data_IF_420169727410
#
_entry.id   IF_420169727410
#
_cell.length_a   1.000
_cell.length_b   1.000
_cell.length_c   1.000
_cell.angle_alpha   90.00
_cell.angle_beta   90.00
_cell.angle_gamma   90.00
#
_symmetry.space_group_name_H-M   'P 1'
#
loop_
_entity.id
_entity.type
_entity.pdbx_description
1 polymer ?
#
# COMPACT_ATOMS: atom_id res chain seq x y z
N UNK A 1 -53.52 -28.02 1.87
CA UNK A 1 -53.10 -27.97 0.42
C UNK A 1 -52.57 -26.98 -0.20
N UNK A 2 -51.47 -26.16 -0.17
CA UNK A 2 -51.25 -25.15 0.06
C UNK A 2 -49.72 -24.89 -0.38
N UNK A 3 -48.90 -25.56 0.26
CA UNK A 3 -47.10 -25.82 0.39
C UNK A 3 -46.42 -26.38 -1.37
N UNK A 4 -47.08 -27.20 -1.93
CA UNK A 4 -46.33 -28.17 -2.95
C UNK A 4 -46.69 -27.00 -4.53
N UNK A 5 -47.23 -26.11 -4.86
CA UNK A 5 -47.42 -25.29 -6.04
C UNK A 5 -46.00 -24.10 -5.50
N UNK A 6 -45.81 -23.79 -4.55
CA UNK A 6 -44.73 -22.98 -4.85
C UNK A 6 -43.04 -23.16 -5.69
N UNK A 7 -42.86 -24.83 -5.29
CA UNK A 7 -41.36 -24.39 -6.09
C UNK A 7 -41.46 -25.20 -7.32
N UNK A 8 -42.59 -25.92 -7.69
CA UNK A 8 -42.87 -25.94 -9.33
C UNK A 8 -43.21 -25.13 -10.36
N UNK A 9 -43.95 -23.65 -9.38
CA UNK A 9 -43.99 -22.69 -10.02
C UNK A 9 -42.84 -21.45 -10.14
N UNK A 10 -42.08 -21.59 -9.41
CA UNK A 10 -40.65 -21.21 -9.58
C UNK A 10 -39.92 -21.82 -10.11
N UNK A 11 -39.78 -23.07 -10.65
CA UNK A 11 -38.74 -23.58 -12.07
C UNK A 11 -39.51 -23.71 -13.09
N UNK A 12 -40.87 -23.11 -13.28
CA UNK A 12 -41.69 -22.99 -14.47
C UNK A 12 -41.04 -21.72 -14.88
N UNK A 13 -41.06 -20.49 -14.06
CA UNK A 13 -40.80 -19.28 -13.40
C UNK A 13 -39.39 -18.84 -14.44
N UNK A 14 -38.49 -19.86 -13.68
CA UNK A 14 -37.29 -20.32 -14.41
C UNK A 14 -36.90 -20.15 -15.59
N UNK A 15 -37.76 -21.19 -16.22
CA UNK A 15 -37.63 -22.07 -17.50
C UNK A 15 -37.93 -20.90 -18.58
N UNK A 16 -39.37 -20.34 -17.70
CA UNK A 16 -39.91 -19.51 -19.14
C UNK A 16 -39.31 -18.13 -19.18
N UNK A 17 -38.46 -17.36 -18.32
CA UNK A 17 -37.55 -16.23 -18.80
C UNK A 17 -36.50 -16.62 -18.63
N UNK A 18 -35.92 -17.93 -18.31
CA UNK A 18 -34.04 -18.13 -18.58
C UNK A 18 -34.47 -18.06 -20.07
N UNK A 19 -35.29 -17.84 -21.35
CA UNK A 19 -35.33 -18.30 -22.20
C UNK A 19 -34.09 -17.09 -23.19
N UNK A 20 -33.36 -17.42 -23.98
CA UNK A 20 -32.22 -16.50 -25.09
C UNK A 20 -33.62 -15.26 -24.89
N UNK A 21 -34.48 -15.00 -25.80
CA UNK A 21 -35.33 -14.11 -25.95
C UNK A 21 -36.09 -12.87 -25.01
N UNK A 22 -35.50 -13.13 -23.63
CA UNK A 22 -35.72 -12.37 -22.41
C UNK A 22 -34.50 -11.89 -22.56
N UNK A 23 -33.28 -11.85 -22.51
CA UNK A 23 -31.82 -12.00 -22.22
C UNK A 23 -31.52 -10.56 -22.46
N UNK A 24 -31.79 -9.80 -23.65
CA UNK A 24 -31.22 -8.27 -23.54
C UNK A 24 -32.43 -7.59 -22.47
N UNK A 25 -33.61 -8.00 -22.86
CA UNK A 25 -34.91 -7.08 -22.42
C UNK A 25 -34.62 -7.39 -20.77
N UNK A 26 -34.21 -8.36 -20.12
CA UNK A 26 -34.01 -8.56 -18.60
C UNK A 26 -32.95 -8.11 -18.38
N UNK A 27 -32.07 -7.82 -19.01
CA UNK A 27 -30.90 -6.67 -18.68
C UNK A 27 -30.68 -5.41 -18.56
N UNK A 28 -31.81 -5.01 -19.62
CA UNK A 28 -31.85 -3.65 -19.46
C UNK A 28 -33.20 -3.55 -18.29
N UNK A 29 -34.00 -4.01 -18.28
CA UNK A 29 -34.87 -3.90 -16.94
C UNK A 29 -34.13 -3.65 -15.94
N UNK A 30 -33.26 -4.83 -14.97
CA UNK A 30 -32.52 -5.03 -14.07
C UNK A 30 -31.49 -3.39 -13.94
N UNK A 31 -30.74 -3.59 -15.36
CA UNK A 31 -30.27 -2.04 -15.29
C UNK A 31 -31.29 -0.37 -14.88
N UNK A 32 -32.36 -0.64 -15.19
CA UNK A 32 -33.21 0.37 -15.68
C UNK A 32 -33.77 0.79 -13.98
N UNK A 33 -34.40 -0.51 -13.06
CA UNK A 33 -34.77 -0.69 -11.93
C UNK A 33 -33.46 -0.07 -10.67
N UNK A 34 -31.80 -0.91 -11.20
CA UNK A 34 -30.93 -0.51 -10.78
C UNK A 34 -30.96 1.34 -10.69
N UNK A 35 -30.52 1.53 -11.40
CA UNK A 35 -30.62 3.21 -11.53
C UNK A 35 -32.01 4.41 -11.24
N UNK A 36 -32.86 3.91 -10.52
CA UNK A 36 -34.04 4.83 -10.71
C UNK A 36 -34.33 4.04 -9.00
N UNK A 37 -34.09 3.25 -8.83
CA UNK A 37 -34.45 2.91 -7.00
C UNK A 37 -35.95 2.39 -7.03
N UNK A 38 -36.40 2.12 -7.96
CA UNK A 38 -37.91 2.31 -7.99
C UNK A 38 -38.26 1.76 -9.36
N UNK A 39 -40.15 0.81 -9.75
CA UNK A 39 -40.50 0.14 -10.22
C UNK A 39 -41.04 1.93 -11.34
N UNK A 40 -40.05 1.92 -12.12
CA UNK A 40 -40.49 3.51 -13.25
C UNK A 40 -39.37 3.55 -14.82
N UNK A 41 -39.62 4.40 -15.15
CA UNK A 41 -39.47 4.58 -16.46
C UNK A 41 -39.35 3.02 -17.68
N UNK A 42 -38.50 3.07 -18.60
CA UNK A 42 -38.82 2.13 -19.82
C UNK A 42 -37.03 1.65 -20.12
N UNK A 43 -37.43 0.48 -20.62
CA UNK A 43 -36.41 -0.84 -20.94
C UNK A 43 -36.73 -0.73 -22.08
N UNK A 44 -35.42 -0.27 -22.99
CA UNK A 44 -35.35 -0.23 -24.71
C UNK A 44 -34.49 -1.40 -25.00
N UNK A 45 -35.39 -2.19 -25.85
CA UNK A 45 -33.93 -2.74 -26.93
C UNK A 45 -33.81 -2.33 -28.72
N UNK A 46 -32.23 -1.87 -28.66
CA UNK A 46 -32.57 -1.41 -30.22
C UNK A 46 -32.34 -2.66 -30.54
N UNK A 47 -32.73 -2.69 -32.17
CA UNK A 47 -32.72 -3.75 -33.42
C UNK A 47 -32.94 -5.03 -32.50
N UNK A 48 -33.89 -5.70 -31.85
CA UNK A 48 -34.77 -6.63 -31.43
C UNK A 48 -34.58 -7.62 -32.25
N UNK A 49 -34.29 -8.91 -31.81
CA UNK A 49 -34.31 -9.86 -32.89
C UNK A 49 -35.63 -10.62 -33.02
N UNK A 50 -36.20 -11.58 -34.23
CA UNK A 50 -37.33 -12.11 -34.28
C UNK A 50 -37.90 -13.00 -32.58
N UNK A 51 -36.61 -13.62 -32.14
CA UNK A 51 -36.85 -14.45 -30.73
C UNK A 51 -37.39 -13.83 -29.26
N UNK A 52 -36.40 -12.54 -29.60
CA UNK A 52 -36.75 -11.44 -28.95
C UNK A 52 -38.24 -10.94 -28.58
N UNK A 53 -38.81 -10.35 -29.84
CA UNK A 53 -39.81 -10.41 -29.92
C UNK A 53 -41.33 -11.14 -29.92
N UNK A 54 -41.06 -12.27 -30.19
CA UNK A 54 -41.95 -13.15 -29.95
C UNK A 54 -41.81 -13.60 -28.31
N UNK A 55 -40.81 -14.01 -28.05
CA UNK A 55 -40.99 -14.04 -26.20
C UNK A 55 -41.74 -12.73 -25.79
N UNK A 56 -41.66 -11.22 -26.05
CA UNK A 56 -41.58 -10.62 -25.07
C UNK A 56 -43.05 -10.35 -25.55
N UNK A 57 -43.84 -10.11 -26.96
CA UNK A 57 -45.32 -10.28 -27.59
C UNK A 57 -46.26 -11.57 -26.74
N UNK A 58 -45.58 -12.53 -26.40
CA UNK A 58 -46.00 -13.82 -25.73
C UNK A 58 -46.14 -13.23 -24.20
N UNK A 59 -45.52 -12.83 -23.73
CA UNK A 59 -45.74 -12.44 -21.97
C UNK A 59 -46.40 -10.75 -22.07
N UNK A 60 -46.16 -10.16 -23.07
CA UNK A 60 -46.94 -8.62 -22.72
C UNK A 60 -48.43 -8.35 -23.36
N UNK A 61 -48.80 -9.47 -24.12
CA UNK A 61 -49.59 -9.34 -24.53
C UNK A 61 -50.16 -8.20 -25.71
N UNK A 62 -48.62 -7.50 -26.13
CA UNK A 62 -48.90 -6.65 -27.00
C UNK A 62 -48.08 -7.00 -28.20
N UNK A 63 -48.70 -6.50 -29.54
CA UNK A 63 -47.77 -6.64 -31.03
C UNK A 63 -47.28 -5.88 -31.26
N UNK A 64 -46.19 -5.13 -31.41
CA UNK A 64 -45.33 -4.16 -32.14
C UNK A 64 -44.85 -4.73 -33.44
N UNK A 65 -44.66 -4.18 -34.32
CA UNK A 65 -44.24 -3.89 -35.29
C UNK A 65 -42.54 -4.35 -36.33
N UNK A 66 -41.96 -5.42 -36.92
CA UNK A 66 -40.50 -5.60 -37.13
C UNK A 66 -40.08 -4.06 -37.32
N UNK A 67 -39.00 -3.92 -37.23
CA UNK A 67 -38.30 -2.67 -37.08
C UNK A 67 -38.41 -1.03 -36.55
N UNK A 68 -39.11 -2.00 -35.30
CA UNK A 68 -39.31 -0.39 -34.45
C UNK A 68 -38.46 -1.05 -33.07
N UNK A 69 -37.76 -0.35 -32.28
CA UNK A 69 -36.85 -0.32 -30.66
C UNK A 69 -37.95 -1.00 -30.12
N UNK A 70 -37.43 -1.95 -29.40
CA UNK A 70 -38.75 -2.73 -28.24
C UNK A 70 -38.26 -2.20 -27.15
N UNK A 71 -39.52 -1.47 -26.65
CA UNK A 71 -39.45 -0.39 -25.58
C UNK A 71 -40.98 -1.23 -24.46
N UNK A 72 -39.85 -1.49 -23.18
CA UNK A 72 -41.34 -1.90 -22.38
C UNK A 72 -41.46 -1.02 -21.04
N UNK A 73 -42.32 -0.22 -20.59
CA UNK A 73 -42.24 0.54 -19.42
C UNK A 73 -42.05 -0.53 -17.99
N UNK A 74 -41.70 -0.40 -17.03
CA UNK A 74 -40.85 -0.85 -16.19
C UNK A 74 -42.19 -1.56 -15.23
N UNK A 75 -43.30 -0.75 -14.78
CA UNK A 75 -44.66 -0.52 -14.29
C UNK A 75 -45.82 -1.77 -14.86
N UNK A 76 -45.54 -1.79 -16.54
CA UNK A 76 -46.47 -2.66 -16.97
C UNK A 76 -45.87 -3.97 -17.11
N UNK A 77 -44.43 -3.97 -17.02
CA UNK A 77 -43.53 -5.37 -17.28
C UNK A 77 -43.88 -5.80 -15.57
N UNK A 78 -43.61 -5.39 -14.45
CA UNK A 78 -44.36 -5.23 -13.07
C UNK A 78 -45.39 -5.83 -13.14
N UNK A 79 -46.53 -5.02 -13.68
CA UNK A 79 -47.64 -5.44 -13.41
C UNK A 79 -48.13 -7.03 -14.33
N UNK A 80 -47.79 -7.37 -15.13
CA UNK A 80 -47.89 -8.68 -16.36
C UNK A 80 -47.33 -9.79 -15.24
N UNK A 81 -45.94 -9.23 -14.82
CA UNK A 81 -45.49 -10.24 -13.92
C UNK A 81 -46.24 -10.49 -12.73
N UNK A 82 -46.82 -9.76 -11.80
CA UNK A 82 -47.72 -10.11 -10.81
C UNK A 82 -48.67 -10.69 -11.01
N UNK A 83 -49.00 -10.03 -12.23
CA UNK A 83 -51.01 -10.69 -12.46
C UNK A 83 -51.08 -11.96 -13.12
N UNK A 84 -49.46 -12.64 -14.20
CA UNK A 84 -49.35 -13.52 -14.62
C UNK A 84 -49.40 -15.05 -13.55
N UNK A 85 -49.57 -16.30 -14.08
CA UNK A 85 -49.52 -17.42 -13.47
C UNK A 85 -48.22 -17.36 -12.71
N UNK A 86 -47.17 -16.54 -12.32
CA UNK A 86 -45.83 -16.61 -11.84
C UNK A 86 -46.28 -16.01 -10.46
N UNK A 87 -46.65 -15.26 -10.69
CA UNK A 87 -46.87 -14.05 -9.14
C UNK A 87 -45.71 -13.63 -8.63
N UNK A 88 -44.95 -12.96 -9.81
CA UNK A 88 -43.32 -12.52 -9.68
C UNK A 88 -43.17 -10.60 -9.24
N UNK A 89 -42.10 -10.30 -8.74
CA UNK A 89 -41.40 -8.75 -8.67
C UNK A 89 -40.65 -9.19 -9.65
N UNK A 90 -40.01 -7.89 -10.18
CA UNK A 90 -39.11 -7.72 -11.00
C UNK A 90 -37.93 -8.18 -9.74
N UNK A 91 -37.57 -8.27 -8.52
CA UNK A 91 -36.52 -8.03 -7.65
C UNK A 91 -36.53 -9.60 -7.81
N UNK A 92 -37.94 -9.92 -7.50
CA UNK A 92 -37.53 -11.47 -7.07
C UNK A 92 -37.23 -12.39 -8.45
N UNK A 93 -38.06 -11.92 -10.10
CA UNK A 93 -37.67 -12.51 -10.88
C UNK A 93 -35.88 -12.71 -10.98
N UNK A 94 -35.11 -11.56 -10.75
CA UNK A 94 -33.70 -11.30 -10.93
C UNK A 94 -33.29 -12.10 -9.86
N UNK A 95 -33.73 -12.34 -8.75
CA UNK A 95 -33.06 -13.19 -7.24
C UNK A 95 -33.46 -14.64 -7.83
N UNK A 96 -34.56 -14.73 -8.70
CA UNK A 96 -34.77 -16.45 -9.74
C UNK A 96 -33.86 -16.48 -10.68
N UNK A 97 -33.35 -15.86 -11.41
CA UNK A 97 -32.51 -16.17 -12.39
C UNK A 97 -31.40 -16.14 -12.19
N UNK A 98 -30.28 -14.99 -11.50
CA UNK A 98 -29.11 -14.76 -11.24
C UNK A 98 -28.29 -15.57 -9.72
N UNK A 99 -29.59 -15.66 -9.07
CA UNK A 99 -29.24 -16.51 -7.67
C UNK A 99 -28.95 -14.94 -6.47
N UNK A 100 -29.15 -13.64 -7.12
CA UNK A 100 -28.73 -12.75 -6.49
C UNK A 100 -29.52 -11.41 -5.78
N UNK A 101 -29.79 -11.04 -4.87
CA UNK A 101 -30.79 -10.10 -4.72
C UNK A 101 -30.35 -9.03 -5.70
N UNK A 102 -31.40 -7.81 -6.45
CA UNK A 102 -30.79 -7.04 -7.68
C UNK A 102 -30.55 -5.40 -6.53
N UNK A 103 -29.91 -5.38 -6.25
CA UNK A 103 -28.92 -4.19 -5.72
C UNK A 103 -29.52 -2.86 -6.78
N UNK A 104 -29.96 -1.51 -5.86
CA UNK A 104 -29.96 -0.16 -6.33
C UNK A 104 -28.35 0.23 -7.16
N UNK A 105 -28.34 1.26 -7.23
CA UNK A 105 -26.89 1.83 -7.45
C UNK A 105 -26.71 3.00 -5.76
N UNK A 106 -27.81 3.17 -5.53
CA UNK A 106 -27.68 3.81 -3.88
C UNK A 106 -27.45 2.82 -2.92
N UNK A 107 -27.69 1.15 -2.89
CA UNK A 107 -27.70 0.24 -1.94
C UNK A 107 -25.97 -0.20 -2.16
N UNK A 108 -25.84 -0.36 -3.78
CA UNK A 108 -24.34 -0.70 -3.76
C UNK A 108 -23.79 0.37 -3.58
N UNK A 109 -23.92 1.73 -3.69
CA UNK A 109 -22.99 2.27 -2.74
C UNK A 109 -22.83 2.34 -0.87
N UNK A 110 -24.06 2.09 -0.77
CA UNK A 110 -24.27 2.06 0.90
C UNK A 110 -23.35 0.63 1.18
N UNK A 111 -23.70 -0.44 0.62
CA UNK A 111 -22.59 -1.48 0.80
C UNK A 111 -21.01 -1.28 1.06
N UNK A 112 -20.74 -0.87 -0.01
CA UNK A 112 -19.32 -0.52 -0.12
C UNK A 112 -18.94 0.76 0.41
N UNK A 113 -19.79 1.54 1.14
CA UNK A 113 -19.40 2.69 2.03
C UNK A 113 -19.44 1.55 3.96
N UNK A 114 -20.26 0.91 4.03
CA UNK A 114 -20.48 0.26 5.01
C UNK A 114 -18.96 -0.90 5.02
N UNK A 115 -18.60 -1.78 4.40
CA UNK A 115 -17.24 -2.57 3.62
C UNK A 115 -16.18 -1.62 4.05
N UNK A 116 -15.95 -0.44 3.33
CA UNK A 116 -14.67 0.57 3.86
C UNK A 116 -14.74 1.34 5.03
N UNK A 117 -15.99 1.34 5.74
CA UNK A 117 -15.67 1.80 7.37
C UNK A 117 -15.54 0.52 7.71
N UNK A 118 -15.74 -0.70 7.89
CA UNK A 118 -15.64 -2.33 8.83
C UNK A 118 -13.83 -2.13 8.57
N UNK A 119 -12.99 -1.83 8.00
CA UNK A 119 -11.58 -1.80 7.51
C UNK A 119 -11.07 -1.11 9.23
N UNK A 120 -11.62 -0.17 9.03
CA UNK A 120 -11.37 0.72 10.18
C UNK A 120 -12.09 0.15 11.81
N UNK A 121 -12.73 -0.53 11.70
CA UNK A 121 -13.24 -1.06 13.56
C UNK A 121 -12.68 -1.84 14.02
N UNK A 122 -12.00 -2.93 13.43
CA UNK A 122 -10.98 -3.45 14.25
C UNK A 122 -9.67 -2.87 14.82
N UNK A 123 -9.54 -1.60 14.42
CA UNK A 123 -8.21 -0.62 14.43
C UNK A 123 -8.62 -0.07 15.33
N UNK A 124 -9.72 0.67 15.37
CA UNK A 124 -10.33 1.56 16.30
C UNK A 124 -10.68 0.91 17.97
N UNK A 125 -10.59 -0.37 17.69
CA UNK A 125 -10.97 -1.38 18.91
C UNK A 125 -9.18 -1.09 19.93
N UNK A 126 -7.90 -1.15 18.85
CA UNK A 126 -6.93 -1.26 19.38
C UNK A 126 -6.62 0.41 20.05
N UNK A 127 -7.27 1.41 20.23
CA UNK A 127 -6.82 2.44 20.26
C UNK A 127 -7.42 3.00 21.57
N UNK A 128 -8.10 2.15 22.34
CA UNK A 128 -9.19 2.87 23.91
C UNK A 128 -8.87 4.15 23.95
N UNK A 129 -10.67 4.48 23.50
CA UNK A 129 -10.94 5.80 22.82
C UNK A 129 -10.61 7.07 23.81
N UNK A 130 -10.01 7.00 24.79
CA UNK A 130 -9.73 8.08 25.51
C UNK A 130 -8.23 8.29 26.17
N UNK A 131 -7.08 7.31 25.31
CA UNK A 131 -6.13 7.56 25.89
C UNK A 131 -5.63 8.66 24.88
N UNK A 132 -4.84 9.92 25.52
CA UNK A 132 -4.19 11.01 25.01
C UNK A 132 -3.37 10.77 24.24
N UNK A 133 -2.66 9.96 24.31
CA UNK A 133 -1.13 9.21 24.17
C UNK A 133 -1.57 9.09 22.40
N UNK A 134 -2.52 8.66 22.34
CA UNK A 134 -2.79 8.31 20.88
C UNK A 134 -3.62 9.03 19.97
N UNK A 135 -3.62 10.24 20.23
CA UNK A 135 -4.57 11.86 19.95
C UNK A 135 -4.23 11.37 18.28
N UNK A 136 -2.80 11.84 18.13
CA UNK A 136 -2.08 12.25 16.64
C UNK A 136 -2.92 11.14 15.83
N UNK A 137 -2.47 9.22 16.19
CA UNK A 137 -2.43 8.46 15.49
C UNK A 137 -3.80 8.06 15.38
N UNK A 138 -5.33 8.38 16.28
CA UNK A 138 -6.21 9.20 15.96
C UNK A 138 -6.85 9.53 14.96
N UNK A 139 -7.00 10.47 15.06
CA UNK A 139 -6.25 11.76 14.07
C UNK A 139 -5.79 11.52 12.49
N UNK A 140 -5.31 10.82 12.70
CA UNK A 140 -4.61 10.31 11.38
C UNK A 140 -5.78 9.00 10.87
N UNK A 141 -5.68 8.36 11.67
CA UNK A 141 -6.65 7.03 11.10
C UNK A 141 -8.16 7.77 10.70
N UNK A 142 -8.46 9.09 11.24
CA UNK A 142 -10.44 9.61 10.52
C UNK A 142 -9.87 10.44 9.03
N UNK A 143 -8.48 11.03 9.59
CA UNK A 143 -8.01 11.98 8.00
C UNK A 143 -8.01 10.79 6.79
N UNK A 144 -7.67 9.17 7.36
CA UNK A 144 -7.84 8.30 6.42
C UNK A 144 -8.41 7.76 5.89
N UNK A 145 -9.92 7.46 6.98
CA UNK A 145 -10.99 6.77 6.40
C UNK A 145 -11.81 8.26 5.47
N UNK A 146 -11.51 9.42 5.79
CA UNK A 146 -11.85 10.77 5.02
C UNK A 146 -11.68 11.00 3.86
N UNK A 147 -10.21 10.15 3.68
CA UNK A 147 -9.96 10.24 2.15
C UNK A 147 -8.94 11.63 2.40
N UNK A 148 -8.44 12.06 3.50
CA UNK A 148 -7.46 13.33 3.87
C UNK A 148 -6.14 12.73 3.85
N UNK A 149 -5.94 11.87 4.10
CA UNK A 149 -4.14 11.14 4.61
C UNK A 149 -3.92 10.85 3.34
N UNK A 150 -2.48 11.11 3.39
CA UNK A 150 -1.05 10.41 1.77
C UNK A 150 -1.75 8.95 1.74
N UNK A 151 -1.87 8.36 3.09
CA UNK A 151 -2.07 6.79 2.66
C UNK A 151 -3.42 6.57 2.23
N UNK A 152 -4.41 7.04 2.02
CA UNK A 152 -6.05 7.09 1.42
C UNK A 152 -5.86 6.14 0.27
N UNK A 153 -4.88 6.71 -0.87
CA UNK A 153 -4.95 5.52 -2.28
C UNK A 153 -4.37 4.39 -1.96
N UNK A 154 -3.21 4.07 -1.40
CA UNK A 154 -2.67 2.68 -0.77
C UNK A 154 -3.86 1.85 -0.40
N UNK A 155 -4.32 2.13 0.69
CA UNK A 155 -5.49 1.66 1.43
C UNK A 155 -6.84 1.37 1.07
N UNK A 156 -7.09 2.37 0.02
CA UNK A 156 -8.27 2.16 -1.08
C UNK A 156 -8.06 1.43 -1.64
N UNK A 157 -6.93 1.04 -2.82
CA UNK A 157 -6.20 0.01 -3.91
C UNK A 157 -6.17 -1.28 -3.10
N UNK A 158 -5.82 -1.42 -1.55
CA UNK A 158 -5.53 -2.46 -0.90
C UNK A 158 -6.96 -3.14 -0.92
N UNK A 159 -7.88 -2.64 -0.63
CA UNK A 159 -9.23 -2.63 -0.21
C UNK A 159 -10.47 -2.95 -1.16
N UNK A 160 -10.32 -2.44 -2.24
CA UNK A 160 -10.91 -3.11 -3.41
C UNK A 160 -10.51 -4.77 -3.99
N UNK A 161 -9.07 -4.77 -3.56
CA UNK A 161 -8.24 -5.94 -3.87
C UNK A 161 -8.74 -7.10 -3.01
N UNK A 162 -8.98 -6.89 -1.49
CA UNK A 162 -9.41 -7.76 -0.46
C UNK A 162 -9.06 -7.15 0.98
N UNK A 163 -10.95 -7.09 1.13
CA UNK A 163 -11.15 -6.22 2.26
C UNK A 163 -10.71 -7.00 3.95
N UNK A 164 -10.54 -8.04 3.45
CA UNK A 164 -9.53 -8.87 5.06
C UNK A 164 -8.13 -9.17 5.01
N UNK A 165 -7.28 -9.01 3.70
CA UNK A 165 -6.10 -8.39 3.95
C UNK A 165 -5.79 -6.94 4.35
N UNK A 166 -6.90 -5.87 3.46
CA UNK A 166 -6.56 -4.53 3.85
C UNK A 166 -6.65 -4.17 5.35
N UNK A 167 -7.88 -5.10 6.18
CA UNK A 167 -8.03 -4.46 7.06
C UNK A 167 -6.69 -4.82 8.44
N UNK A 168 -6.59 -6.45 8.02
CA UNK A 168 -5.03 -7.08 8.74
C UNK A 168 -3.95 -6.05 8.12
N UNK A 169 -3.52 -5.81 7.28
CA UNK A 169 -2.52 -4.53 6.57
C UNK A 169 -2.40 -3.87 7.51
N UNK A 170 -3.40 -2.93 7.34
CA UNK A 170 -3.76 -1.26 8.40
C UNK A 170 -3.66 -1.75 9.86
N UNK A 171 -4.24 -3.24 10.51
CA UNK A 171 -4.11 -3.68 11.73
C UNK A 171 -2.57 -3.65 11.99
N UNK A 172 -1.68 -3.83 11.18
CA UNK A 172 -0.23 -4.17 11.37
C UNK A 172 0.62 -3.16 11.28
N UNK A 173 -0.29 -1.78 10.55
CA UNK A 173 0.76 -0.76 10.47
C UNK A 173 0.23 0.43 11.42
N UNK A 174 -1.09 0.42 12.31
CA UNK A 174 -1.24 0.94 13.40
C UNK A 174 -1.01 0.58 14.62
N UNK A 175 -0.82 -0.65 14.86
CA UNK A 175 -0.07 -1.72 15.73
C UNK A 175 1.14 -1.41 16.12
N UNK A 176 1.80 -1.04 14.97
CA UNK A 176 3.40 -0.73 14.82
C UNK A 176 3.61 0.85 15.29
N UNK A 177 2.74 1.81 14.94
CA UNK A 177 2.81 2.98 14.85
C UNK A 177 2.47 2.76 16.90
N UNK A 178 1.70 2.36 17.41
CA UNK A 178 1.17 2.52 19.05
C UNK A 178 2.18 2.25 19.32
N UNK A 179 2.88 0.57 19.04
CA UNK A 179 4.18 0.27 19.64
C UNK A 179 5.49 1.29 19.58
N UNK A 180 5.61 2.34 18.72
CA UNK A 180 6.17 3.40 18.57
C UNK A 180 6.09 4.35 19.96
N UNK A 181 5.08 5.39 20.24
CA UNK A 181 4.06 5.79 21.07
C UNK A 181 4.95 5.30 22.39
N UNK A 182 4.14 3.99 22.58
CA UNK A 182 4.66 3.07 23.57
C UNK A 182 5.90 2.82 24.28
N UNK A 183 7.00 2.52 23.22
CA UNK A 183 8.11 2.62 23.35
C UNK A 183 8.58 3.81 23.58
N UNK A 184 8.75 5.26 23.13
CA UNK A 184 8.99 6.79 23.25
C UNK A 184 8.53 6.74 24.81
N UNK A 185 7.47 6.73 25.28
CA UNK A 185 6.91 6.89 26.65
C UNK A 185 8.13 6.07 27.51
N UNK A 186 8.30 5.04 27.83
CA UNK A 186 8.41 3.75 28.70
C UNK A 186 10.59 4.03 28.98
N UNK A 187 10.94 4.21 27.81
CA UNK A 187 12.76 4.50 27.95
C UNK A 187 13.29 4.99 26.86
N UNK A 188 12.98 5.62 25.65
CA UNK A 188 13.67 5.94 24.66
C UNK A 188 14.65 5.51 23.80
N UNK A 189 14.15 4.35 24.12
CA UNK A 189 15.13 2.99 23.40
C UNK A 189 14.45 2.61 21.83
N UNK A 190 14.76 3.55 20.99
CA UNK A 190 14.42 3.40 19.45
C UNK A 190 14.15 1.92 19.13
N UNK A 191 13.74 1.57 18.31
CA UNK A 191 13.41 -0.53 17.74
C UNK A 191 13.98 -0.48 16.09
N UNK A 192 14.13 -1.48 16.24
CA UNK A 192 14.57 -2.05 14.65
C UNK A 192 12.97 -1.92 14.07
N UNK A 193 12.70 -1.51 12.39
CA UNK A 193 11.83 -1.54 11.78
C UNK A 193 11.81 -3.22 11.46
N UNK A 194 12.23 -4.05 11.19
CA UNK A 194 12.08 -5.56 11.05
C UNK A 194 11.70 -5.88 12.13
N UNK A 195 12.16 -5.65 13.80
CA UNK A 195 11.97 -6.25 15.11
C UNK A 195 10.39 -5.56 15.51
N UNK A 196 10.20 -4.83 14.97
CA UNK A 196 8.21 -3.89 15.19
C UNK A 196 7.90 -4.66 13.90
N UNK A 197 8.08 -5.08 12.49
CA UNK A 197 7.10 -5.98 12.20
C UNK A 197 6.94 -7.56 12.39
N UNK A 198 8.07 -7.95 12.73
CA UNK A 198 7.69 -9.57 13.34
C UNK A 198 7.02 -8.94 14.85
N UNK A 199 7.03 -8.40 15.44
CA UNK A 199 6.21 -8.26 16.59
C UNK A 199 5.19 -7.75 16.32
N UNK A 200 4.72 -7.21 15.36
CA UNK A 200 3.04 -6.99 15.06
C UNK A 200 2.51 -7.82 13.82
N UNK A 201 3.05 -8.59 13.19
CA UNK A 201 2.75 -9.43 12.44
C UNK A 201 3.46 -11.18 12.58
N UNK A 202 4.07 -11.21 12.93
CA UNK A 202 5.09 -12.35 12.76
C UNK A 202 6.35 -12.34 11.84
N UNK A 203 6.13 -11.33 10.86
CA UNK A 203 7.67 -11.69 9.44
C UNK A 203 7.86 -10.26 10.16
N UNK A 204 9.60 -10.55 9.72
CA UNK A 204 10.46 -9.19 10.01
C UNK A 204 10.40 -8.19 8.65
N UNK A 205 9.42 -8.24 7.48
CA UNK A 205 9.65 -7.44 5.79
C UNK A 205 7.76 -7.37 5.96
N UNK A 206 7.12 -7.94 6.94
CA UNK A 206 5.94 -6.77 6.85
C UNK A 206 5.55 -5.39 6.40
N UNK A 207 6.66 -4.82 7.02
CA UNK A 207 6.62 -3.42 7.72
C UNK A 207 7.61 -2.69 6.49
N UNK A 208 8.01 -3.95 5.48
CA UNK A 208 9.09 -3.03 4.51
C UNK A 208 8.08 -2.12 3.40
N UNK A 209 9.11 -0.62 2.93
CA UNK A 209 7.87 -0.05 1.79
C UNK A 209 7.09 -0.53 1.10
N UNK A 210 8.17 -1.78 0.62
CA UNK A 210 7.10 -2.41 -1.14
C UNK A 210 5.70 -3.17 -0.30
N UNK A 211 6.15 -3.38 0.90
CA UNK A 211 4.30 -3.85 1.00
C UNK A 211 3.23 -2.71 1.70
N UNK A 212 1.81 -3.04 1.98
CA UNK A 212 0.72 -2.56 1.66
C UNK A 212 1.24 -1.71 3.25
N UNK A 213 1.24 -2.54 4.27
CA UNK A 213 1.56 -2.07 5.55
C UNK A 213 3.03 -1.54 5.73
N UNK A 214 3.48 -1.14 5.29
CA UNK A 214 4.67 -0.36 5.16
C UNK A 214 4.81 0.69 5.14
N UNK A 215 3.94 1.08 3.46
CA UNK A 215 3.53 1.95 2.75
C UNK A 215 2.61 2.94 4.06
N UNK A 216 1.47 2.25 4.31
CA UNK A 216 0.46 3.06 5.38
C UNK A 216 1.60 3.36 6.87
N UNK A 217 2.59 2.57 6.83
CA UNK A 217 2.59 3.10 8.61
C UNK A 217 3.79 4.13 8.04
N UNK A 218 5.04 4.05 6.89
CA UNK A 218 5.59 5.10 6.02
C UNK A 218 4.96 6.49 6.14
N UNK A 219 3.76 6.67 5.47
CA UNK A 219 3.11 8.05 4.91
C UNK A 219 2.43 7.96 6.43
N UNK A 220 1.80 7.69 7.22
CA UNK A 220 1.31 7.95 8.51
C UNK A 220 2.73 8.69 8.96
N UNK A 221 3.96 7.94 9.38
CA UNK A 221 4.79 8.40 10.19
C UNK A 221 5.60 9.97 9.85
N UNK A 222 5.59 9.94 8.00
CA UNK A 222 5.69 11.07 7.20
C UNK A 222 4.78 12.09 7.69
N UNK A 223 3.33 11.63 7.25
CA UNK A 223 2.00 13.20 8.09
C UNK A 223 2.59 13.58 9.40
N UNK A 224 2.68 12.62 10.26
CA UNK A 224 3.21 12.97 11.65
C UNK A 224 4.28 13.87 11.55
N UNK A 225 5.08 13.48 10.92
CA UNK A 225 6.58 14.64 11.28
C UNK A 225 6.49 15.81 10.46
N UNK A 226 5.49 16.02 9.88
CA UNK A 226 5.38 17.01 8.97
C UNK A 226 6.07 17.40 7.51
N UNK A 227 6.55 16.04 7.32
CA UNK A 227 7.37 15.90 5.77
C UNK A 227 6.88 16.29 4.36
N UNK A 228 5.64 16.65 4.39
CA UNK A 228 4.95 16.87 3.70
C UNK A 228 4.77 17.29 1.50
N UNK A 229 6.63 17.65 2.11
CA UNK A 229 6.43 17.83 0.22
C UNK A 229 7.46 17.19 -0.28
N UNK A 230 7.97 15.76 -0.23
CA UNK A 230 8.82 14.89 -0.81
C UNK A 230 7.95 13.92 -2.14
N UNK A 231 6.60 14.40 -2.19
CA UNK A 231 5.33 13.24 -2.46
C UNK A 231 6.10 12.82 -4.40
N UNK A 232 6.48 13.55 -5.14
CA UNK A 232 6.71 13.58 -6.30
C UNK A 232 7.92 12.46 -6.80
N UNK A 233 9.12 12.17 -6.14
CA UNK A 233 10.08 11.63 -6.29
C UNK A 233 9.52 9.81 -6.03
N UNK A 234 8.91 9.59 -5.05
CA UNK A 234 9.13 8.51 -5.06
C UNK A 234 7.62 7.35 -5.33
N UNK A 235 6.75 8.13 -5.58
CA UNK A 235 6.09 7.59 -6.52
C UNK A 235 6.32 6.84 -7.57
N UNK A 236 7.06 7.45 -8.72
CA UNK A 236 8.10 7.32 -9.40
C UNK A 236 8.57 6.31 -9.28
N UNK A 237 9.23 5.76 -8.39
CA UNK A 237 9.99 4.98 -8.11
C UNK A 237 9.42 3.26 -7.77
N UNK A 238 8.87 3.68 -7.45
CA UNK A 238 7.68 2.56 -6.72
C UNK A 238 6.62 2.14 -7.94
N UNK A 239 6.43 2.59 -8.86
CA UNK A 239 5.90 2.15 -10.10
C UNK A 239 7.23 1.62 -10.94
N UNK A 240 8.62 1.43 -10.64
CA UNK A 240 9.59 1.26 -11.68
C UNK A 240 9.74 -0.49 -10.63
N UNK A 241 9.87 -0.21 -9.45
CA UNK A 241 9.95 -1.63 -8.70
C UNK A 241 8.89 -2.62 -9.06
N UNK A 242 7.55 -2.27 -9.59
CA UNK A 242 6.56 -3.30 -9.72
C UNK A 242 6.49 -3.55 -10.82
N UNK A 243 7.00 -2.64 -12.36
CA UNK A 243 7.60 -3.05 -13.69
C UNK A 243 8.84 -4.09 -13.63
N UNK A 244 9.79 -4.04 -13.02
CA UNK A 244 11.09 -4.68 -13.08
C UNK A 244 10.76 -6.35 -12.38
N UNK A 245 9.30 -6.68 -11.66
CA UNK A 245 9.17 -8.12 -11.00
C UNK A 245 8.75 -8.74 -11.83
N UNK A 246 8.31 -8.46 -13.54
CA UNK A 246 7.21 -8.89 -14.41
C UNK A 246 8.88 -9.48 -15.16
N UNK A 247 10.01 -9.30 -15.09
CA UNK A 247 11.36 -9.46 -15.94
C UNK A 247 12.13 -10.21 -15.07
N UNK A 248 12.09 -12.11 -14.98
CA UNK A 248 13.53 -11.90 -14.06
C UNK A 248 14.67 -12.62 -14.88
N UNK A 249 15.45 -11.68 -14.61
CA UNK A 249 17.14 -12.51 -15.24
C UNK A 249 17.86 -11.64 -13.69
N UNK A 250 18.38 -12.75 -13.06
CA UNK A 250 19.85 -12.70 -12.19
C UNK A 250 19.91 -11.47 -10.91
N UNK A 251 19.57 -12.51 -9.55
CA UNK A 251 19.58 -11.84 -8.51
C UNK A 251 21.22 -11.29 -7.88
N UNK A 252 21.33 -10.49 -8.94
CA UNK A 252 22.72 -9.62 -8.32
C UNK A 252 21.80 -7.66 -8.58
N UNK A 253 20.95 -7.68 -9.13
CA UNK A 253 20.07 -6.11 -9.36
C UNK A 253 19.09 -6.06 -8.15
N UNK A 254 18.68 -6.60 -7.32
CA UNK A 254 17.72 -7.21 -6.61
C UNK A 254 18.30 -6.14 -5.64
N UNK A 255 19.65 -6.53 -5.14
CA UNK A 255 20.38 -5.72 -4.06
C UNK A 255 20.59 -4.55 -4.35
N UNK A 256 21.13 -4.05 -4.87
CA UNK A 256 21.27 -2.32 -5.87
C UNK A 256 19.75 -1.60 -6.14
N UNK A 257 18.45 -2.80 -6.47
CA UNK A 257 17.62 -1.32 -6.74
C UNK A 257 16.94 -1.80 -4.75
N UNK A 258 17.27 -2.42 -3.86
CA UNK A 258 16.79 -2.23 -2.56
C UNK A 258 17.82 -1.19 -2.18
N UNK A 259 19.19 -1.12 -2.61
CA UNK A 259 19.94 0.19 -1.70
C UNK A 259 19.79 1.20 -2.03
N UNK A 260 18.80 1.86 -3.12
CA UNK A 260 18.63 3.02 -4.07
C UNK A 260 17.27 4.05 -3.22
N UNK A 261 16.70 3.09 -2.42
CA UNK A 261 15.29 3.31 -1.89
C UNK A 261 15.16 4.17 -0.25
N UNK A 262 16.49 3.89 0.63
CA UNK A 262 16.66 4.72 1.29
C UNK A 262 17.05 6.10 1.64
N UNK A 263 16.68 7.50 1.10
CA UNK A 263 16.93 8.34 0.58
C UNK A 263 16.48 8.91 2.57
N UNK A 264 17.92 9.75 2.81
CA UNK A 264 18.25 10.14 4.06
C UNK A 264 16.69 11.14 4.74
N UNK A 265 16.13 11.90 3.67
CA UNK A 265 14.92 12.02 3.98
C UNK A 265 13.96 10.55 4.70
N UNK A 266 13.92 9.76 4.25
CA UNK A 266 13.31 8.48 4.79
C UNK A 266 13.04 7.91 6.03
N UNK A 267 14.77 7.87 6.10
CA UNK A 267 15.79 7.48 7.35
C UNK A 267 15.44 8.72 8.54
N UNK A 268 15.24 10.10 8.25
CA UNK A 268 14.76 10.97 9.09
C UNK A 268 13.11 10.76 9.80
N UNK A 269 12.11 10.50 8.85
CA UNK A 269 11.12 9.88 9.30
C UNK A 269 11.03 9.57 10.22
N UNK A 270 11.88 7.77 9.82
CA UNK A 270 12.15 6.49 10.67
C UNK A 270 12.55 7.06 11.99
N UNK A 271 13.68 8.00 12.16
CA UNK A 271 14.44 8.19 13.34
C UNK A 271 13.64 9.35 14.00
N UNK A 272 12.93 10.38 13.92
CA UNK A 272 11.75 10.79 14.35
C UNK A 272 10.90 10.45 15.02
N UNK A 273 10.37 8.70 14.15
CA UNK A 273 9.19 8.56 15.01
C UNK A 273 10.00 7.00 16.22
N UNK A 274 11.09 7.22 16.34
CA UNK A 274 12.09 6.33 17.32
C UNK A 274 12.28 5.11 16.70
N UNK A 275 12.30 4.89 15.04
CA UNK A 275 12.83 3.34 14.61
C UNK A 275 14.43 4.09 14.47
N UNK A 276 14.98 2.84 14.48
CA UNK A 276 16.67 2.99 14.40
C UNK A 276 17.07 2.45 12.96
N UNK A 277 18.18 3.13 12.46
CA UNK A 277 18.92 2.52 11.70
C UNK A 277 19.40 1.77 11.24
N UNK A 278 19.72 1.15 10.61
CA UNK A 278 20.71 -0.61 10.16
C UNK A 278 21.87 -0.28 10.82
N UNK A 279 22.24 0.03 11.77
CA UNK A 279 23.73 0.26 12.42
C UNK A 279 24.81 -0.60 12.28
N UNK A 280 24.30 -1.97 11.54
CA UNK A 280 25.47 -3.17 11.38
C UNK A 280 25.92 -2.86 9.99
N UNK A 281 25.19 -2.92 9.11
CA UNK A 281 25.15 -3.35 7.79
C UNK A 281 25.71 -2.08 7.10
N UNK A 282 25.67 -0.72 7.37
CA UNK A 282 25.84 0.48 7.40
C UNK A 282 27.45 0.40 7.29
N UNK A 283 28.67 0.70 6.73
CA UNK A 283 29.55 0.05 6.66
C UNK A 283 30.73 1.71 6.11
N UNK A 284 31.76 1.84 6.66
CA UNK A 284 32.65 3.01 5.90
C UNK A 284 34.06 2.30 6.18
N UNK A 285 34.94 2.23 4.92
CA UNK A 285 36.51 1.48 5.25
C UNK A 285 37.15 3.11 5.27
N UNK A 286 37.62 3.31 6.29
CA UNK A 286 38.90 4.24 6.21
C UNK A 286 40.14 3.24 6.32
N UNK A 287 41.19 4.12 6.03
CA UNK A 287 42.72 3.82 6.38
C UNK A 287 44.11 5.21 6.48
N UNK A 288 44.64 5.04 7.61
CA UNK A 288 45.41 6.55 7.87
C UNK A 288 46.71 5.58 7.24
N UNK A 289 47.94 6.54 7.09
CA UNK A 289 49.07 6.26 6.46
C UNK A 289 49.46 5.31 7.75
N UNK A 290 50.44 4.27 7.04
CA UNK A 290 51.15 3.20 8.12
C UNK A 290 50.38 2.91 9.15
N UNK A 291 48.86 2.82 8.80
CA UNK A 291 47.60 1.56 9.92
C UNK A 291 46.93 1.00 8.26
N UNK A 292 46.51 -0.11 9.20
CA UNK A 292 46.12 -1.19 8.15
C UNK A 292 45.05 -0.25 7.98
N UNK A 293 44.00 -1.22 6.73
CA UNK A 293 42.50 -0.33 6.43
C UNK A 293 41.29 -0.91 7.83
N UNK A 294 40.35 -0.18 7.70
CA UNK A 294 40.24 -0.51 9.24
C UNK A 294 37.87 -0.25 8.25
N UNK A 295 37.14 -1.10 8.47
CA UNK A 295 35.66 -0.96 8.19
C UNK A 295 35.03 -0.82 9.77
N UNK A 296 34.29 0.22 9.66
CA UNK A 296 33.76 0.98 10.70
C UNK A 296 31.94 0.72 10.48
N UNK A 297 31.54 0.35 11.62
CA UNK A 297 29.63 -0.04 11.50
C UNK A 297 29.12 1.79 11.47
N UNK A 298 28.06 1.65 11.38
CA UNK A 298 27.64 3.07 11.80
C UNK A 298 27.43 2.69 13.63
N UNK A 299 27.13 1.95 14.09
CA UNK A 299 27.37 1.81 15.00
C UNK A 299 28.31 2.34 15.84
N UNK A 300 29.66 1.95 15.39
CA UNK A 300 31.11 1.95 16.07
C UNK A 300 30.93 3.50 15.16
N UNK A 301 30.88 3.76 14.15
CA UNK A 301 30.97 5.75 14.08
C UNK A 301 29.87 6.15 15.14
N UNK A 302 28.24 6.40 15.38
CA UNK A 302 28.20 6.79 16.90
C UNK A 302 28.77 6.91 17.98
N UNK A 303 29.33 5.70 18.33
CA UNK A 303 30.19 5.21 19.68
C UNK A 303 31.39 5.77 19.65
N UNK A 304 32.33 6.17 18.96
CA UNK A 304 32.94 7.05 19.31
C UNK A 304 33.43 8.27 20.25
N UNK A 305 34.20 8.27 20.95
CA UNK A 305 34.58 9.20 21.66
C UNK A 305 34.42 10.44 21.19
N UNK A 306 36.00 10.13 20.32
CA UNK A 306 36.05 11.38 19.59
C UNK A 306 36.94 10.53 18.21
N UNK A 307 36.72 11.46 16.98
CA UNK A 307 37.12 11.08 15.66
C UNK A 307 38.81 11.58 15.96
N UNK A 308 39.83 10.45 15.67
CA UNK A 308 40.67 11.03 15.39
C UNK A 308 41.28 12.41 14.44
N UNK A 309 42.09 13.15 14.59
CA UNK A 309 42.67 14.43 13.63
C UNK A 309 42.70 14.16 12.58
N UNK A 310 42.56 15.11 11.47
CA UNK A 310 42.91 14.70 9.88
C UNK A 310 43.15 16.09 9.77
N UNK A 311 44.30 16.94 8.74
CA UNK A 311 44.33 17.72 8.05
C UNK A 311 43.18 17.66 7.08
N UNK A 312 42.97 16.61 6.38
CA UNK A 312 42.23 16.81 4.92
C UNK A 312 41.69 15.25 4.93
N UNK A 313 40.49 15.26 4.61
CA UNK A 313 39.86 13.95 3.94
C UNK A 313 40.00 13.86 2.54
N UNK A 314 40.51 12.14 2.48
CA UNK A 314 40.39 11.83 0.84
C UNK A 314 39.38 11.04 0.78
N UNK A 315 38.13 10.82 0.02
CA UNK A 315 36.81 10.27 -0.36
C UNK A 315 37.23 9.28 -1.80
N UNK A 316 36.92 8.42 -1.66
CA UNK A 316 37.13 7.42 -2.66
C UNK A 316 35.64 6.34 -2.61
N UNK A 317 34.93 6.55 -3.90
CA UNK A 317 34.02 5.37 -4.26
C UNK A 317 34.23 3.93 -4.30
N UNK A 318 34.87 3.78 -4.92
CA UNK A 318 35.73 2.47 -5.75
C UNK A 318 36.57 1.49 -4.49
N UNK A 319 36.15 0.78 -3.99
CA UNK A 319 36.90 -0.36 -3.15
C UNK A 319 38.21 -0.81 -3.81
N UNK A 320 38.61 -0.93 -4.93
CA UNK A 320 39.71 -1.38 -5.71
C UNK A 320 40.66 -0.12 -6.08
N UNK A 321 40.29 1.08 -5.73
CA UNK A 321 41.09 2.66 -5.86
C UNK A 321 41.50 2.72 -4.61
N UNK A 322 40.54 2.33 -3.28
CA UNK A 322 41.02 2.25 -2.34
C UNK A 322 42.22 1.58 -1.85
N UNK A 323 42.75 0.08 -2.32
CA UNK A 323 43.22 -0.62 -1.74
C UNK A 323 44.64 -0.34 -2.70
N UNK A 324 44.14 0.00 -4.42
CA UNK A 324 45.55 0.68 -4.69
C UNK A 324 46.24 1.58 -3.99
N UNK A 325 45.49 2.86 -3.46
CA UNK A 325 46.01 4.10 -2.96
C UNK A 325 47.03 3.64 -1.39
N UNK A 326 46.14 2.28 -0.73
CA UNK A 326 46.90 1.87 0.30
C UNK A 326 48.07 1.14 -0.05
N UNK A 327 48.06 0.33 -0.86
CA UNK A 327 49.16 -0.50 -1.50
C UNK A 327 50.54 0.39 -1.53
N UNK A 328 49.74 1.67 -2.62
CA UNK A 328 50.88 2.69 -2.84
C UNK A 328 51.56 3.21 -2.06
N UNK A 329 51.16 4.17 -0.85
CA UNK A 329 50.56 4.51 0.63
C UNK A 329 51.79 3.58 1.50
N UNK A 330 51.73 2.36 1.82
CA UNK A 330 52.22 1.70 2.03
C UNK A 330 53.78 1.46 1.53
N UNK A 331 53.78 0.91 0.31
CA UNK A 331 55.48 1.01 -0.90
C UNK A 331 55.82 1.87 -0.55
N UNK A 332 55.30 3.11 -0.70
CA UNK A 332 56.08 4.71 -0.30
C UNK A 332 56.87 4.77 0.68
N UNK A 333 56.29 4.11 1.51
CA UNK A 333 56.73 4.10 3.07
C UNK A 333 56.00 5.32 3.88
N UNK A 334 55.36 5.74 3.53
CA UNK A 334 54.17 6.86 3.89
C UNK A 334 53.91 6.08 5.61
N UNK A 335 54.58 6.02 6.44
CA UNK A 335 54.45 5.34 7.84
C UNK A 335 54.05 6.50 8.70
N UNK A 336 53.01 6.68 9.41
CA UNK A 336 52.82 7.53 10.49
C UNK A 336 54.32 6.98 11.45
N UNK A 337 55.16 7.66 11.64
CA UNK A 337 56.18 7.87 12.66
C UNK A 337 55.59 7.89 14.06
N UNK A 338 56.37 6.95 15.00
CA UNK A 338 55.62 7.07 16.32
C UNK A 338 56.45 7.96 17.03
N UNK A 339 58.03 8.07 16.74
CA UNK A 339 58.97 9.08 17.36
C UNK A 339 59.42 10.26 16.96
N UNK A 340 59.20 10.44 15.80
CA UNK A 340 59.08 12.25 15.36
C UNK A 340 58.37 12.79 15.93
N UNK A 341 58.80 13.47 17.31
CA UNK A 341 57.87 14.95 17.83
C UNK A 341 58.21 15.65 15.85
N UNK A 342 56.42 16.10 16.18
CA UNK A 342 56.22 17.29 15.52
C UNK A 342 56.13 17.33 14.29
N UNK A 343 54.91 16.09 13.60
CA UNK A 343 54.37 17.31 12.46
C UNK A 343 53.22 17.39 13.24
N UNK A 344 53.45 18.75 12.73
CA UNK A 344 52.23 20.16 13.33
C UNK A 344 51.11 19.81 12.72
N UNK A 345 50.90 19.14 11.63
CA UNK A 345 49.78 19.02 11.35
C UNK A 345 48.96 17.31 11.18
N UNK A 346 47.81 17.08 11.37
CA UNK A 346 46.92 15.61 11.73
C UNK A 346 47.15 15.04 10.29
N UNK A 347 47.82 13.46 10.48
CA UNK A 347 47.81 12.70 9.42
C UNK A 347 46.81 12.88 8.30
N UNK A 348 46.80 13.01 7.01
CA UNK A 348 45.10 12.58 6.00
C UNK A 348 44.72 11.46 6.19
N UNK A 349 43.16 11.10 6.23
CA UNK A 349 42.39 10.57 6.44
C UNK A 349 41.70 10.01 4.84
N UNK A 350 42.28 8.67 4.45
CA UNK A 350 41.93 8.00 2.92
C UNK A 350 40.60 7.09 4.08
N UNK A 351 39.03 7.59 3.07
CA UNK A 351 38.44 7.14 3.18
C UNK A 351 37.50 5.98 1.91
N UNK A 352 36.79 5.30 2.43
CA UNK A 352 35.73 4.59 0.80
C UNK A 352 34.59 4.25 1.23
N UNK A 353 34.30 4.42 0.90
CA UNK A 353 32.23 4.55 0.98
C UNK A 353 31.64 3.23 0.13
N UNK A 354 32.45 2.91 -1.06
CA UNK A 354 31.84 1.51 -1.51
C UNK A 354 30.93 1.72 -2.15
N UNK A 355 30.45 2.75 -3.22
CA UNK A 355 29.79 2.83 -3.87
C UNK A 355 28.92 4.19 -2.92
N UNK A 356 27.68 4.41 -3.62
CA UNK A 356 26.96 5.82 -2.30
C UNK A 356 27.34 5.86 -1.27
N UNK A 357 27.35 7.02 -0.41
CA UNK A 357 27.54 6.86 0.72
C UNK A 357 26.62 6.66 1.67
N UNK A 358 27.12 6.19 2.49
CA UNK A 358 26.59 4.57 3.19
C UNK A 358 25.93 6.22 4.51
N UNK A 359 25.19 5.63 5.45
CA UNK A 359 24.89 6.18 6.59
C UNK A 359 26.07 6.54 7.48
N UNK A 360 27.20 5.18 7.58
CA UNK A 360 28.15 5.09 8.56
C UNK A 360 28.91 6.21 7.73
N UNK A 361 29.74 6.44 6.59
CA UNK A 361 30.05 7.07 5.64
C UNK A 361 29.67 8.70 5.98
N UNK A 362 28.48 8.85 5.73
CA UNK A 362 27.21 10.59 5.58
C UNK A 362 27.83 10.83 7.42
N UNK A 363 27.46 9.73 8.70
CA UNK A 363 27.82 10.23 9.99
C UNK A 363 29.23 10.58 10.13
N UNK A 364 29.73 9.88 9.40
CA UNK A 364 31.53 10.14 9.56
C UNK A 364 31.83 11.36 9.34
N UNK A 365 31.71 12.03 7.59
CA UNK A 365 32.04 12.93 7.58
C UNK A 365 31.07 14.09 8.35
N UNK A 366 29.62 14.11 8.75
CA UNK A 366 29.44 15.08 9.59
C UNK A 366 30.13 15.15 10.84
N UNK A 367 30.37 14.17 11.48
CA UNK A 367 31.42 14.44 12.91
C UNK A 367 32.62 14.75 12.44
N UNK A 368 33.57 14.60 11.29
CA UNK A 368 34.36 15.57 10.90
C UNK A 368 34.65 16.58 10.35
N UNK A 369 32.90 17.01 10.25
CA UNK A 369 33.19 18.75 10.01
C UNK A 369 32.65 19.47 11.27
N UNK A 370 31.81 18.84 12.28
CA UNK A 370 31.24 19.33 13.66
C UNK A 370 32.79 19.19 14.21
N UNK A 371 33.72 18.29 14.35
CA UNK A 371 34.72 18.41 15.79
C UNK A 371 36.00 19.33 14.85
N UNK A 372 35.94 20.31 14.01
CA UNK A 372 36.96 20.66 13.03
C UNK A 372 37.12 22.07 14.04
#
# INVERSE_FOLDING_TARGET
>A
MKQQDGPDRLARARRYFGQPGFARLLREIWRRYASLGRVGGTAVVSDPYAEELEAVHGFMGSYRRPGEHLEVKLAKFEYELRTSVFELTIPQLHELLTGSMLLTHAERRELLEQDWLTVFDEVRALLAAEDERYADLAGWLNRLRDGQASAYRTLREAWKADLGLASKQLGWAIAAWRRLIDTEAARGEGCRLPVLAAAVAGDPHALDRNTVAGRLLFQALRDWTGQGSLAEDEAAIAAKGAAAAETSVSGAEEQEAAQGIDSLAAREIYRQAGIRDDDISSLVHLCRPGEQPHVLTLRQVEQLEALPPAECLYVVENPAVFSSLVDGALAAGIVARPDDTVLDEAPPLLVCTSGPASAAALRLFDRMADGG
#
